data_IF_023783922514
#
_entry.id   IF_023783922514
#
_cell.length_a   1.000
_cell.length_b   1.000
_cell.length_c   1.000
_cell.angle_alpha   90.00
_cell.angle_beta   90.00
_cell.angle_gamma   90.00
#
_symmetry.space_group_name_H-M   'P 1'
#
loop_
_entity.id
_entity.type
_entity.pdbx_description
1 polymer ?
#
# COMPACT_ATOMS: atom_id res chain seq x y z
N UNK A 1 4.34 -4.60 -46.08
CA UNK A 1 3.94 -6.44 -45.49
C UNK A 1 4.78 -6.69 -44.73
N UNK A 2 4.13 -7.25 -43.32
CA UNK A 2 5.10 -7.94 -42.54
C UNK A 2 6.23 -7.20 -41.64
N UNK A 3 6.03 -7.01 -40.45
CA UNK A 3 6.03 -7.94 -38.76
C UNK A 3 6.89 -8.63 -38.22
N UNK A 4 7.46 -7.99 -37.26
CA UNK A 4 7.90 -8.69 -36.29
C UNK A 4 9.20 -9.63 -35.67
N UNK A 5 9.92 -9.66 -35.14
CA UNK A 5 10.31 -9.46 -33.60
C UNK A 5 11.72 -9.14 -33.42
N UNK A 6 11.28 -8.67 -31.98
CA UNK A 6 13.14 -8.34 -31.28
C UNK A 6 13.12 -7.01 -30.42
N UNK A 7 11.56 -7.05 -29.48
CA UNK A 7 11.99 -6.21 -28.14
C UNK A 7 13.17 -7.06 -27.39
N UNK A 8 14.12 -5.94 -27.34
CA UNK A 8 15.31 -6.24 -26.14
C UNK A 8 14.85 -5.38 -24.91
N UNK A 9 15.13 -6.21 -23.36
CA UNK A 9 14.85 -5.87 -22.20
C UNK A 9 15.83 -4.61 -22.04
N UNK A 10 15.14 -3.83 -20.35
CA UNK A 10 15.78 -2.99 -19.53
C UNK A 10 15.36 -1.43 -19.50
N UNK A 11 14.83 -1.33 -18.78
CA UNK A 11 15.39 -0.78 -17.52
C UNK A 11 14.06 -0.66 -16.29
N UNK A 12 13.93 -1.54 -15.87
CA UNK A 12 13.27 -1.72 -14.39
C UNK A 12 13.71 -2.72 -13.64
N UNK A 13 14.79 -2.53 -13.12
CA UNK A 13 15.41 -3.88 -12.53
C UNK A 13 16.64 -2.65 -11.52
N UNK A 14 16.77 -2.92 -10.26
CA UNK A 14 17.96 -2.97 -9.43
C UNK A 14 17.37 -1.91 -8.09
N UNK A 15 16.25 -2.33 -7.82
CA UNK A 15 16.75 -3.08 -6.36
C UNK A 15 17.02 -4.86 -6.62
N UNK A 16 18.24 -5.11 -6.39
CA UNK A 16 18.04 -6.83 -6.61
C UNK A 16 17.03 -7.38 -6.10
N UNK A 17 16.72 -8.77 -6.31
CA UNK A 17 15.66 -9.12 -5.41
C UNK A 17 16.08 -9.85 -4.15
N UNK A 18 17.23 -9.68 -4.31
CA UNK A 18 17.87 -9.63 -2.81
C UNK A 18 18.29 -9.14 -1.72
N UNK A 19 18.46 -7.49 -2.19
CA UNK A 19 17.75 -6.09 -1.46
C UNK A 19 16.56 -6.03 -1.25
N UNK A 20 15.69 -6.69 -1.89
CA UNK A 20 13.68 -6.33 -1.18
C UNK A 20 13.98 -7.54 -0.48
N UNK A 21 14.50 -8.88 -0.43
CA UNK A 21 14.61 -9.87 0.23
C UNK A 21 14.99 -9.29 2.04
N UNK A 22 16.29 -8.99 1.79
CA UNK A 22 17.02 -8.13 3.07
C UNK A 22 16.25 -7.26 3.89
N UNK A 23 15.36 -6.18 3.07
CA UNK A 23 14.75 -5.20 3.64
C UNK A 23 12.68 -5.75 3.88
N UNK A 24 12.46 -6.83 3.43
CA UNK A 24 11.46 -7.64 4.16
C UNK A 24 12.44 -8.51 5.50
N UNK A 25 13.38 -8.95 5.19
CA UNK A 25 13.74 -9.74 7.07
C UNK A 25 13.88 -9.00 7.74
N UNK A 26 14.61 -7.47 7.57
CA UNK A 26 14.72 -6.50 8.52
C UNK A 26 13.43 -5.90 9.30
N UNK A 27 12.09 -6.15 8.53
CA UNK A 27 10.90 -5.53 8.86
C UNK A 27 10.03 -7.31 10.02
N UNK A 28 10.20 -8.02 8.90
CA UNK A 28 9.32 -9.43 9.19
C UNK A 28 10.20 -10.52 9.75
N UNK A 29 10.01 -11.03 10.50
CA UNK A 29 10.05 -12.43 11.25
C UNK A 29 9.33 -13.65 11.12
N UNK A 30 9.35 -14.57 10.63
CA UNK A 30 8.62 -15.36 10.93
C UNK A 30 9.13 -17.18 11.57
N UNK A 31 10.06 -16.97 12.31
CA UNK A 31 10.67 -17.73 13.27
C UNK A 31 10.32 -17.28 14.80
N UNK A 32 10.17 -18.11 15.37
CA UNK A 32 10.18 -18.14 17.12
C UNK A 32 11.40 -17.62 17.44
N UNK A 33 11.22 -16.28 18.36
CA UNK A 33 12.38 -15.86 19.19
C UNK A 33 12.28 -16.63 20.05
N UNK A 34 13.66 -16.49 20.60
CA UNK A 34 14.31 -17.39 21.37
C UNK A 34 13.73 -16.83 22.92
N UNK A 35 12.86 -17.80 24.17
CA UNK A 35 12.21 -17.73 24.94
C UNK A 35 13.14 -17.34 26.36
N UNK A 36 14.59 -17.43 26.16
CA UNK A 36 15.52 -16.80 27.22
C UNK A 36 16.17 -15.47 26.73
N UNK A 37 16.18 -15.06 25.13
CA UNK A 37 17.04 -13.76 25.17
C UNK A 37 15.88 -12.44 24.99
N UNK A 38 14.32 -13.30 24.57
CA UNK A 38 13.69 -12.63 24.32
C UNK A 38 12.11 -12.65 24.52
N UNK A 39 12.13 -13.05 26.04
CA UNK A 39 10.64 -13.68 26.61
C UNK A 39 9.58 -13.17 26.21
N UNK A 40 9.57 -11.35 26.56
CA UNK A 40 8.50 -11.35 26.30
C UNK A 40 8.07 -10.50 24.42
N UNK A 41 8.96 -10.85 23.91
CA UNK A 41 8.35 -11.01 22.63
C UNK A 41 8.23 -12.53 22.28
N UNK A 42 8.42 -13.53 22.46
CA UNK A 42 8.12 -14.88 23.02
C UNK A 42 6.71 -14.95 23.31
N UNK A 43 6.66 -14.93 24.46
CA UNK A 43 4.67 -14.41 24.97
C UNK A 43 4.06 -13.88 24.13
N UNK A 44 4.19 -12.87 23.45
CA UNK A 44 3.39 -12.19 22.10
C UNK A 44 3.48 -12.76 21.37
N UNK A 45 4.26 -13.43 20.70
CA UNK A 45 4.62 -14.29 19.31
C UNK A 45 3.39 -15.42 19.60
N UNK A 46 3.42 -16.06 21.07
CA UNK A 46 3.23 -17.98 20.93
C UNK A 46 1.82 -16.96 21.40
N UNK A 47 1.23 -15.81 21.72
CA UNK A 47 -0.57 -16.03 22.07
C UNK A 47 -1.07 -15.38 20.67
N UNK A 48 -0.30 -14.69 19.73
CA UNK A 48 -0.79 -13.38 18.96
C UNK A 48 -0.33 -13.38 17.49
N UNK A 49 0.65 -14.48 17.28
CA UNK A 49 1.18 -14.95 15.95
C UNK A 49 1.48 -16.20 15.74
N UNK A 50 0.63 -17.85 16.49
CA UNK A 50 0.82 -18.18 16.03
C UNK A 50 -0.44 -18.91 15.39
N UNK A 51 -0.87 -19.57 14.35
CA UNK A 51 -1.94 -20.05 13.63
C UNK A 51 -2.10 -21.38 14.49
N UNK A 52 -3.70 -21.03 14.91
CA UNK A 52 -4.24 -22.56 15.25
C UNK A 52 -3.48 -23.33 14.98
N UNK A 53 -3.57 -25.17 15.91
CA UNK A 53 -3.45 -26.26 14.97
C UNK A 53 -4.89 -26.61 14.28
N UNK A 54 -4.51 -27.06 13.01
CA UNK A 54 -5.24 -27.28 11.94
C UNK A 54 -4.74 -28.58 10.86
N UNK A 55 -5.66 -28.75 9.89
CA UNK A 55 -4.97 -29.84 9.23
C UNK A 55 -5.35 -31.72 9.63
N UNK A 56 -4.40 -32.22 9.70
CA UNK A 56 -4.44 -33.19 10.25
C UNK A 56 -4.31 -32.86 12.23
N UNK A 57 -3.61 -32.48 12.38
CA UNK A 57 -3.92 -32.18 14.12
C UNK A 57 -5.32 -31.28 14.69
N UNK A 58 -5.53 -30.72 13.83
CA UNK A 58 -7.92 -30.46 14.14
C UNK A 58 -7.95 -30.23 12.73
N UNK A 59 -8.84 -31.48 12.38
CA UNK A 59 -9.68 -31.22 11.34
C UNK A 59 -10.91 -30.22 10.98
N UNK A 60 -11.01 -29.90 12.27
CA UNK A 60 -12.11 -29.37 12.57
C UNK A 60 -12.42 -27.87 12.59
N UNK A 61 -11.05 -27.33 12.68
CA UNK A 61 -10.06 -25.69 12.76
C UNK A 61 -10.70 -25.18 11.81
N UNK A 62 -11.54 -23.05 12.29
CA UNK A 62 -12.59 -22.79 11.04
C UNK A 62 -11.72 -22.35 9.74
N UNK A 63 -10.07 -22.64 9.85
CA UNK A 63 -9.49 -21.77 8.67
C UNK A 63 -10.09 -23.15 7.42
N UNK A 64 -10.12 -24.64 7.97
CA UNK A 64 -10.34 -25.52 6.96
C UNK A 64 -11.31 -25.98 6.15
N UNK A 65 -11.00 -26.23 4.85
CA UNK A 65 -11.67 -25.71 3.70
C UNK A 65 -11.49 -27.11 2.86
N UNK A 66 -12.25 -28.08 2.31
CA UNK A 66 -12.27 -29.20 1.33
C UNK A 66 -10.63 -29.98 2.24
N UNK A 67 -10.90 -30.17 3.53
CA UNK A 67 -9.86 -31.25 3.91
C UNK A 67 -8.43 -30.23 3.57
N UNK A 68 -8.28 -29.17 3.60
CA UNK A 68 -7.07 -28.44 3.58
C UNK A 68 -7.30 -26.96 4.29
N UNK A 69 -6.37 -26.46 5.08
CA UNK A 69 -6.09 -25.52 5.68
C UNK A 69 -6.15 -24.11 4.52
N UNK A 70 -7.15 -23.06 4.57
CA UNK A 70 -7.54 -22.36 3.55
C UNK A 70 -6.60 -21.08 3.39
N UNK A 71 -5.14 -21.31 4.40
CA UNK A 71 -4.23 -20.17 4.59
C UNK A 71 -3.45 -21.46 4.63
N UNK A 72 -3.43 -22.75 4.19
CA UNK A 72 -1.73 -23.43 3.67
C UNK A 72 -1.18 -23.62 4.81
N UNK A 73 -1.47 -23.75 6.37
CA UNK A 73 -0.62 -23.95 7.09
C UNK A 73 -0.48 -25.43 7.56
N UNK A 74 0.65 -26.19 7.79
CA UNK A 74 2.02 -25.30 8.08
C UNK A 74 2.55 -25.41 6.94
N UNK A 75 3.14 -23.93 6.88
CA UNK A 75 3.98 -23.61 6.38
C UNK A 75 5.74 -24.30 5.48
N UNK A 76 5.98 -24.25 4.56
CA UNK A 76 6.93 -24.37 4.32
C UNK A 76 8.59 -24.07 4.71
N UNK A 77 9.34 -24.59 5.32
CA UNK A 77 10.47 -24.11 5.65
C UNK A 77 11.02 -23.61 4.89
N UNK A 78 11.67 -22.45 5.22
CA UNK A 78 12.18 -21.63 3.87
C UNK A 78 13.90 -20.92 4.21
N UNK A 79 15.33 -21.10 3.83
CA UNK A 79 16.23 -20.39 4.11
C UNK A 79 16.22 -19.05 3.98
N UNK A 80 15.64 -18.72 2.83
CA UNK A 80 15.66 -17.17 2.28
C UNK A 80 14.50 -16.61 1.60
N UNK A 81 14.16 -15.41 2.16
CA UNK A 81 13.05 -15.06 1.88
C UNK A 81 13.17 -14.59 0.24
N UNK A 82 12.32 -14.98 -0.31
CA UNK A 82 11.77 -15.00 -1.87
C UNK A 82 10.33 -14.10 -2.17
N UNK A 83 10.88 -12.94 -2.82
CA UNK A 83 9.80 -12.42 -3.66
C UNK A 83 9.34 -12.95 -4.62
N UNK A 84 7.80 -13.06 -4.58
CA UNK A 84 6.92 -13.74 -6.14
C UNK A 84 6.58 -12.45 -6.33
N UNK A 85 6.34 -12.22 -7.70
CA UNK A 85 5.69 -11.57 -8.67
C UNK A 85 3.98 -11.86 -8.75
N UNK A 86 3.55 -11.00 -8.32
CA UNK A 86 2.13 -11.12 -7.57
C UNK A 86 1.55 -11.60 -6.77
N UNK A 87 2.45 -12.01 -5.91
CA UNK A 87 1.91 -12.79 -4.25
C UNK A 87 2.65 -12.34 -3.23
N UNK A 88 1.89 -12.71 -1.70
CA UNK A 88 2.95 -12.44 -1.03
C UNK A 88 4.42 -13.44 -0.78
N UNK A 89 5.58 -12.76 -0.60
CA UNK A 89 6.95 -12.96 0.02
C UNK A 89 6.71 -14.61 0.70
N UNK A 90 7.58 -15.17 -0.43
CA UNK A 90 7.46 -16.74 0.54
C UNK A 90 8.80 -16.38 1.97
N UNK A 91 8.79 -15.78 2.82
CA UNK A 91 9.55 -15.37 4.01
C UNK A 91 10.53 -16.43 4.36
N UNK A 92 11.47 -16.06 4.90
CA UNK A 92 12.76 -17.23 5.63
C UNK A 92 11.90 -17.37 6.94
N UNK A 93 11.90 -18.43 7.23
CA UNK A 93 11.41 -19.91 8.11
C UNK A 93 12.56 -20.66 8.45
N UNK A 94 13.05 -20.67 9.02
CA UNK A 94 14.61 -21.57 9.03
C UNK A 94 13.80 -22.65 10.33
N UNK A 95 14.33 -24.01 10.37
CA UNK A 95 14.22 -24.63 11.85
C UNK A 95 15.17 -24.66 12.47
N UNK A 96 14.57 -23.74 13.70
CA UNK A 96 15.79 -23.24 15.08
C UNK A 96 15.87 -24.52 16.10
N UNK A 97 14.88 -25.48 15.97
CA UNK A 97 14.63 -26.44 17.10
C UNK A 97 13.28 -25.92 18.07
N UNK A 98 13.18 -24.88 17.87
CA UNK A 98 12.15 -23.89 19.17
C UNK A 98 10.47 -24.89 18.28
N UNK A 99 10.00 -25.46 19.79
CA UNK A 99 9.00 -25.65 19.63
C UNK A 99 7.91 -25.19 20.70
N UNK A 100 6.59 -24.78 20.38
CA UNK A 100 5.50 -24.23 21.15
C UNK A 100 4.17 -25.49 21.33
N UNK A 101 4.34 -25.42 22.84
CA UNK A 101 2.85 -26.23 23.03
C UNK A 101 1.86 -25.68 22.74
N UNK A 102 0.32 -25.57 22.00
CA UNK A 102 -0.92 -25.09 21.67
C UNK A 102 -1.94 -26.11 22.04
N UNK A 103 -2.41 -26.42 22.60
CA UNK A 103 -3.93 -27.25 23.13
C UNK A 103 -3.06 -28.65 23.25
N UNK A 104 -2.16 -29.13 23.64
CA UNK A 104 -1.44 -30.55 23.43
C UNK A 104 -0.99 -30.76 21.81
N UNK A 105 -0.77 -29.72 21.35
CA UNK A 105 -0.02 -30.03 19.75
C UNK A 105 1.15 -28.89 19.75
N UNK A 106 2.12 -29.86 19.29
CA UNK A 106 3.51 -29.32 18.97
C UNK A 106 3.40 -28.74 17.83
N UNK A 107 3.81 -27.17 17.93
CA UNK A 107 4.02 -26.13 16.41
C UNK A 107 4.90 -25.82 16.47
N UNK A 108 5.91 -25.99 15.56
CA UNK A 108 7.15 -25.03 15.60
C UNK A 108 6.83 -23.80 14.14
N UNK A 109 7.70 -23.59 14.08
CA UNK A 109 8.18 -22.22 12.54
C UNK A 109 7.08 -21.96 11.93
N UNK A 110 7.00 -23.46 11.42
CA UNK A 110 5.84 -23.67 10.09
C UNK A 110 4.35 -23.00 10.52
N UNK A 111 4.12 -22.88 11.99
CA UNK A 111 3.13 -22.61 12.47
C UNK A 111 2.93 -20.92 12.61
N UNK A 112 4.14 -19.90 13.01
CA UNK A 112 4.26 -18.61 12.81
C UNK A 112 3.79 -18.20 11.63
N UNK A 113 1.99 -17.38 12.31
CA UNK A 113 1.40 -16.37 11.31
C UNK A 113 1.94 -15.14 11.15
N UNK A 114 2.67 -14.29 9.91
CA UNK A 114 3.19 -13.03 9.77
C UNK A 114 1.73 -12.57 9.38
N UNK A 115 1.34 -11.96 10.08
CA UNK A 115 0.01 -10.96 10.37
C UNK A 115 0.55 -9.75 9.92
N UNK A 116 0.46 -9.98 9.10
CA UNK A 116 -0.25 -8.72 7.86
C UNK A 116 0.07 -7.31 8.39
N UNK A 117 1.75 -7.14 8.67
CA UNK A 117 2.02 -6.20 9.14
C UNK A 117 1.56 -4.93 8.03
N UNK A 118 1.64 -5.51 6.80
CA UNK A 118 1.22 -4.84 5.55
C UNK A 118 0.37 -4.37 5.19
N UNK A 119 -0.60 -5.52 5.68
CA UNK A 119 -2.10 -5.34 5.29
C UNK A 119 -2.80 -4.85 6.33
N UNK A 120 -2.49 -4.11 7.30
CA UNK A 120 -2.66 -3.52 8.81
C UNK A 120 -2.42 -1.78 7.84
N UNK A 121 -1.20 -1.51 7.73
CA UNK A 121 -0.82 -0.41 6.93
C UNK A 121 -1.67 -0.25 5.96
N UNK A 122 -2.00 -1.04 4.96
CA UNK A 122 -2.33 -0.42 3.86
C UNK A 122 -3.91 -0.17 3.96
N UNK A 123 -4.89 -1.51 4.71
CA UNK A 123 -6.50 -1.62 4.79
C UNK A 123 -7.09 -0.36 5.44
N UNK A 124 -6.16 0.82 5.41
CA UNK A 124 -7.26 2.21 5.94
C UNK A 124 -7.53 2.13 7.08
N UNK A 125 -8.21 2.66 8.18
CA UNK A 125 -8.83 2.86 9.12
C UNK A 125 -10.22 1.95 8.99
N UNK A 126 -10.48 1.15 10.50
CA UNK A 126 -11.80 0.79 10.36
C UNK A 126 -13.19 1.52 10.06
N UNK A 127 -14.32 1.77 9.10
CA UNK A 127 -14.74 2.81 8.78
C UNK A 127 -16.44 1.77 9.82
N UNK A 128 -17.25 2.73 10.24
CA UNK A 128 -18.23 2.23 10.40
C UNK A 128 -19.60 3.42 9.55
N UNK A 129 -20.43 2.50 8.91
CA UNK A 129 -21.81 3.41 8.12
C UNK A 129 -22.52 3.81 9.47
N UNK A 130 -23.00 4.43 9.96
CA UNK A 130 -23.83 4.77 10.79
C UNK A 130 -25.49 5.22 10.24
N UNK A 131 -26.42 5.02 10.40
CA UNK A 131 -27.74 5.68 10.12
C UNK A 131 -28.05 6.98 10.88
N UNK A 132 -28.33 7.99 10.29
CA UNK A 132 -28.61 9.11 11.18
C UNK A 132 -29.93 9.06 11.44
N UNK A 133 -30.75 8.80 9.83
CA UNK A 133 -32.21 9.32 9.97
C UNK A 133 -33.12 8.39 8.69
N UNK A 134 -34.21 7.62 9.48
CA UNK A 134 -34.58 6.77 8.71
C UNK A 134 -36.16 7.41 7.75
N UNK A 135 -36.08 8.96 7.52
CA UNK A 135 -36.35 9.47 6.60
C UNK A 135 -36.20 9.15 5.01
N UNK A 136 -37.88 8.98 4.35
CA UNK A 136 -37.66 8.50 2.91
C UNK A 136 -37.67 9.33 1.91
N UNK A 137 -36.78 10.05 2.29
CA UNK A 137 -36.09 11.42 0.92
C UNK A 137 -34.92 10.52 0.52
N UNK A 138 -34.93 10.14 -1.30
CA UNK A 138 -33.78 9.64 -1.56
C UNK A 138 -32.80 10.17 -1.80
N UNK A 139 -32.16 11.01 -0.80
CA UNK A 139 -30.75 11.64 -0.83
C UNK A 139 -29.69 10.82 0.02
N UNK A 140 -28.86 10.04 -0.59
CA UNK A 140 -28.05 8.48 -0.31
C UNK A 140 -26.98 9.49 0.67
N UNK A 141 -26.52 10.80 0.54
CA UNK A 141 -25.50 11.50 1.27
C UNK A 141 -25.93 11.87 2.86
N UNK A 142 -27.13 12.18 3.06
CA UNK A 142 -27.62 12.93 4.25
C UNK A 142 -28.10 11.29 4.96
N UNK A 143 -28.39 9.57 4.71
CA UNK A 143 -28.67 8.72 5.28
C UNK A 143 -27.53 8.27 6.18
N UNK A 144 -26.23 7.74 5.35
CA UNK A 144 -25.22 7.11 6.74
C UNK A 144 -24.20 8.33 6.45
N UNK A 145 -24.06 8.38 7.79
CA UNK A 145 -22.02 8.89 8.02
C UNK A 145 -21.22 7.95 8.16
N UNK A 146 -20.42 7.98 7.34
CA UNK A 146 -19.02 7.29 7.40
C UNK A 146 -18.23 7.93 8.77
N UNK A 147 -18.40 7.08 9.62
CA UNK A 147 -17.35 7.36 10.78
C UNK A 147 -16.32 6.49 10.98
N UNK A 148 -14.85 6.97 11.22
CA UNK A 148 -13.70 6.33 11.44
C UNK A 148 -13.93 5.80 12.92
N UNK A 149 -13.88 4.27 13.33
CA UNK A 149 -13.49 4.32 14.34
C UNK A 149 -11.75 3.91 15.04
N UNK A 150 -12.11 4.91 16.27
CA UNK A 150 -11.02 5.02 17.04
C UNK A 150 -11.03 4.44 18.08
N UNK A 151 -10.05 3.36 18.44
CA UNK A 151 -9.46 2.91 19.38
C UNK A 151 -9.64 3.79 20.82
N UNK A 152 -9.68 2.85 22.20
CA UNK A 152 -9.61 3.84 23.37
C UNK A 152 -8.03 4.06 23.40
N UNK A 153 -7.33 3.96 23.28
CA UNK A 153 -5.69 3.61 23.30
C UNK A 153 -5.46 5.05 22.46
N UNK A 154 -5.98 4.72 21.36
CA UNK A 154 -5.70 5.90 19.83
C UNK A 154 -6.13 6.60 20.52
N UNK A 155 -7.16 7.03 20.92
CA UNK A 155 -8.19 7.97 21.45
C UNK A 155 -7.59 9.11 22.94
N UNK A 156 -6.89 8.32 23.67
CA UNK A 156 -5.66 8.43 24.43
C UNK A 156 -4.36 8.88 24.11
N UNK A 157 -4.08 8.46 23.01
CA UNK A 157 -2.51 9.20 22.74
C UNK A 157 -2.90 10.40 22.14
N UNK A 158 -4.17 10.36 21.34
CA UNK A 158 -5.01 11.97 20.64
C UNK A 158 -4.97 13.01 21.78
N UNK A 159 -5.92 12.33 22.73
CA UNK A 159 -5.71 13.60 23.77
C UNK A 159 -4.59 14.15 24.04
N UNK A 160 -3.68 13.14 24.77
CA UNK A 160 -2.11 13.33 24.81
C UNK A 160 -1.80 14.57 24.11
N UNK A 161 -1.83 14.34 22.80
CA UNK A 161 -1.10 15.25 21.67
C UNK A 161 0.13 14.30 21.39
N UNK A 162 0.39 13.29 21.82
CA UNK A 162 1.68 12.25 21.18
C UNK A 162 1.29 12.09 19.49
N UNK A 163 2.71 12.13 19.04
CA UNK A 163 2.60 11.44 17.76
C UNK A 163 2.44 10.57 17.45
N UNK A 164 1.30 10.35 16.38
CA UNK A 164 0.84 9.02 16.17
C UNK A 164 1.71 8.81 14.95
N UNK A 165 2.01 8.91 14.29
CA UNK A 165 2.86 9.25 12.89
C UNK A 165 3.73 10.22 12.05
N UNK A 166 4.66 10.00 11.79
CA UNK A 166 5.28 10.79 10.78
C UNK A 166 5.15 10.52 9.54
N UNK A 167 4.69 11.61 8.51
CA UNK A 167 5.16 11.49 7.22
C UNK A 167 6.60 11.54 6.32
N UNK A 168 7.00 10.31 6.63
CA UNK A 168 8.48 10.30 5.88
C UNK A 168 8.37 11.11 4.29
N UNK A 169 7.83 10.87 3.76
CA UNK A 169 7.51 11.36 2.21
C UNK A 169 6.32 12.21 1.59
N UNK A 170 6.58 12.69 0.81
CA UNK A 170 5.16 13.65 0.44
C UNK A 170 4.78 12.95 -0.76
N UNK A 171 3.49 12.76 -0.87
CA UNK A 171 3.15 11.78 -2.46
C UNK A 171 2.15 12.93 -3.47
N UNK A 172 2.74 13.13 -4.33
CA UNK A 172 2.05 13.24 -5.49
C UNK A 172 1.37 12.59 -6.31
N UNK A 173 0.10 13.09 -6.09
CA UNK A 173 -0.82 12.51 -7.46
C UNK A 173 -0.84 13.19 -8.50
N UNK A 174 -0.39 12.31 -9.68
CA UNK A 174 -0.39 12.99 -10.83
C UNK A 174 -1.84 12.56 -11.72
N UNK A 175 -1.92 14.18 -12.70
CA UNK A 175 -3.39 13.93 -12.96
C UNK A 175 -2.94 13.46 -14.69
N UNK A 176 -3.84 12.78 -14.66
CA UNK A 176 -3.74 11.91 -16.55
C UNK A 176 -5.13 12.14 -16.80
N UNK A 177 -5.54 12.33 -18.02
CA UNK A 177 -6.92 13.00 -18.68
C UNK A 177 -6.76 12.82 -19.79
N UNK A 178 -7.47 12.68 -21.14
CA UNK A 178 -7.60 13.02 -22.55
C UNK A 178 -7.97 14.21 -22.93
N UNK A 179 -7.60 15.12 -23.73
CA UNK A 179 -7.86 16.32 -24.12
C UNK A 179 -9.63 16.97 -23.78
N UNK A 180 -10.15 18.34 -23.59
CA UNK A 180 -10.90 18.62 -22.89
C UNK A 180 -11.84 17.32 -21.60
N UNK A 181 -11.40 16.21 -21.13
CA UNK A 181 -11.83 15.28 -20.03
C UNK A 181 -10.65 15.30 -18.93
N UNK A 182 -10.92 16.70 -18.49
CA UNK A 182 -10.31 16.86 -16.98
C UNK A 182 -11.44 16.98 -16.06
N UNK A 183 -10.88 16.27 -14.69
CA UNK A 183 -11.62 16.58 -13.66
C UNK A 183 -11.72 17.63 -13.13
N UNK A 184 -12.73 18.63 -13.40
CA UNK A 184 -13.19 19.55 -12.59
C UNK A 184 -14.05 19.38 -11.53
N UNK A 185 -13.73 20.09 -10.76
CA UNK A 185 -14.74 19.83 -9.27
C UNK A 185 -15.13 21.29 -8.85
N UNK A 186 -16.68 21.36 -9.29
CA UNK A 186 -17.46 22.67 -8.92
C UNK A 186 -18.25 22.52 -7.31
N UNK A 187 -18.55 23.52 -7.02
CA UNK A 187 -20.15 23.55 -6.22
C UNK A 187 -21.30 24.17 -7.05
N UNK A 188 -22.53 23.19 -6.67
CA UNK A 188 -23.54 23.43 -7.36
C UNK A 188 -23.99 24.86 -7.61
N UNK A 189 -24.23 25.06 -9.07
CA UNK A 189 -24.54 26.21 -9.25
C UNK A 189 -23.00 27.60 -9.82
N UNK A 190 -22.16 26.83 -9.47
CA UNK A 190 -20.88 27.30 -9.65
C UNK A 190 -20.48 26.53 -11.19
N UNK A 191 -20.79 25.67 -12.35
CA UNK A 191 -20.55 24.64 -13.13
C UNK A 191 -19.44 25.74 -14.07
N UNK A 192 -20.56 26.92 -14.43
CA UNK A 192 -19.74 27.71 -15.69
C UNK A 192 -18.56 28.34 -15.20
N UNK A 193 -18.06 29.13 -14.09
CA UNK A 193 -16.94 29.64 -12.88
C UNK A 193 -16.13 28.48 -13.30
N UNK A 194 -16.44 26.94 -12.90
CA UNK A 194 -15.35 26.31 -12.70
C UNK A 194 -14.98 25.73 -13.69
N UNK A 195 -15.44 25.85 -14.83
CA UNK A 195 -15.31 25.36 -16.50
C UNK A 195 -13.76 26.42 -16.88
N UNK A 196 -14.79 27.62 -16.76
CA UNK A 196 -13.80 29.28 -16.99
C UNK A 196 -12.64 29.01 -16.43
N UNK A 197 -12.45 28.66 -14.94
CA UNK A 197 -10.99 28.36 -14.38
C UNK A 197 -10.31 27.16 -14.78
N UNK A 198 -10.54 26.12 -14.93
CA UNK A 198 -10.13 25.18 -15.82
C UNK A 198 -9.37 25.12 -17.09
N UNK A 199 -10.39 26.05 -17.88
CA UNK A 199 -9.09 26.51 -19.24
C UNK A 199 -8.13 27.31 -19.29
N UNK A 200 -8.35 28.07 -18.10
CA UNK A 200 -6.89 28.92 -17.71
C UNK A 200 -5.78 28.57 -17.23
N UNK A 201 -6.06 27.18 -16.63
CA UNK A 201 -5.33 26.74 -15.60
C UNK A 201 -4.57 25.26 -15.96
N UNK A 202 -3.64 25.45 -16.31
CA UNK A 202 -2.87 24.22 -16.68
C UNK A 202 -2.49 22.80 -15.27
N UNK A 203 -2.83 21.87 -16.11
CA UNK A 203 -2.99 20.75 -14.52
C UNK A 203 -1.71 20.55 -14.84
N UNK A 204 -1.24 19.63 -14.03
CA UNK A 204 0.22 19.08 -13.67
C UNK A 204 0.55 18.09 -15.68
N UNK A 205 -0.40 18.13 -16.11
CA UNK A 205 0.03 16.87 -17.18
C UNK A 205 0.33 17.69 -18.30
N UNK A 206 -0.62 19.10 -18.42
CA UNK A 206 -0.64 20.01 -19.67
C UNK A 206 0.49 20.84 -18.54
N UNK A 207 1.02 21.53 -17.93
CA UNK A 207 2.13 22.16 -17.76
C UNK A 207 3.41 21.13 -18.14
N UNK A 208 3.15 20.06 -17.70
CA UNK A 208 4.73 18.78 -18.00
C UNK A 208 4.47 19.04 -19.80
N UNK A 209 4.37 19.21 -21.02
CA UNK A 209 3.86 19.82 -21.94
C UNK A 209 4.70 20.71 -22.17
N UNK A 210 4.23 21.68 -21.79
CA UNK A 210 4.57 22.74 -21.98
C UNK A 210 6.23 23.11 -21.36
N UNK A 211 6.29 22.42 -20.68
CA UNK A 211 7.82 22.32 -19.61
C UNK A 211 8.50 21.67 -20.62
N UNK A 212 8.44 20.56 -21.33
CA UNK A 212 9.37 20.10 -22.15
C UNK A 212 9.88 20.59 -23.80
N UNK A 213 8.61 21.64 -23.66
CA UNK A 213 8.68 22.50 -25.64
C UNK A 213 9.76 23.59 -24.51
N UNK A 214 9.70 23.93 -23.60
CA UNK A 214 10.97 24.93 -23.08
C UNK A 214 12.08 24.52 -22.81
N UNK A 215 12.26 23.33 -22.21
CA UNK A 215 13.55 22.88 -21.33
C UNK A 215 13.87 21.33 -21.75
N UNK A 216 15.10 21.72 -22.55
CA UNK A 216 15.98 20.12 -22.59
C UNK A 216 16.26 19.56 -21.79
N UNK A 217 16.38 19.89 -20.39
CA UNK A 217 16.18 19.19 -19.25
C UNK A 217 15.49 18.31 -18.93
N UNK A 218 14.14 19.11 -19.29
CA UNK A 218 12.89 18.24 -18.58
C UNK A 218 12.54 16.94 -19.65
N UNK A 219 12.87 17.17 -21.07
CA UNK A 219 12.13 16.12 -21.83
C UNK A 219 13.18 14.93 -21.57
N UNK A 220 13.83 14.37 -20.18
CA UNK A 220 14.58 13.69 -20.34
C UNK A 220 14.15 12.52 -19.64
N UNK A 221 13.14 13.50 -18.66
CA UNK A 221 12.56 12.47 -17.79
C UNK A 221 10.63 12.28 -18.15
N UNK A 222 10.53 10.81 -17.81
CA UNK A 222 9.05 10.68 -18.00
C UNK A 222 8.07 11.27 -17.24
N UNK A 223 7.24 11.44 -17.50
CA UNK A 223 5.83 12.48 -16.47
C UNK A 223 5.61 11.92 -15.20
N UNK A 224 5.98 10.57 -15.05
CA UNK A 224 6.16 9.98 -13.80
C UNK A 224 7.14 10.18 -12.60
N UNK A 225 8.69 10.66 -13.75
CA UNK A 225 9.72 10.71 -13.13
C UNK A 225 9.79 11.99 -12.53
N UNK A 226 9.06 13.55 -13.51
CA UNK A 226 8.82 15.28 -13.10
C UNK A 226 9.14 15.74 -11.70
N UNK A 227 8.31 15.03 -10.91
CA UNK A 227 8.38 15.55 -9.51
C UNK A 227 9.41 14.93 -8.89
N UNK A 228 10.21 14.10 -8.98
CA UNK A 228 11.52 13.90 -8.28
C UNK A 228 12.89 14.78 -8.68
N UNK A 229 12.58 15.67 -9.47
CA UNK A 229 13.40 16.93 -10.51
C UNK A 229 12.71 18.33 -9.99
N UNK A 230 11.37 18.26 -9.98
CA UNK A 230 10.89 19.59 -10.48
C UNK A 230 9.81 19.12 -9.13
N UNK A 231 9.13 20.96 -8.83
CA UNK A 231 8.09 20.90 -7.89
C UNK A 231 6.87 21.64 -8.47
N UNK A 232 5.86 21.30 -8.50
CA UNK A 232 4.29 21.79 -9.34
C UNK A 232 4.35 23.69 -8.02
N UNK A 233 4.44 24.80 -8.91
CA UNK A 233 3.77 25.64 -8.51
C UNK A 233 2.29 25.74 -8.46
N UNK A 234 1.64 25.40 -7.60
CA UNK A 234 -0.29 25.79 -7.95
C UNK A 234 -0.50 26.70 -8.23
N UNK A 235 0.02 28.19 -7.80
CA UNK A 235 -0.18 29.73 -7.85
C UNK A 235 -0.15 29.81 -9.19
N UNK A 236 1.11 29.43 -10.06
CA UNK A 236 1.36 29.51 -11.86
C UNK A 236 1.36 28.60 -12.41
N UNK A 237 0.88 27.29 -11.81
CA UNK A 237 0.31 26.36 -12.65
C UNK A 237 1.87 25.91 -13.29
N UNK A 238 3.01 25.78 -13.03
CA UNK A 238 4.17 25.40 -13.82
C UNK A 238 4.92 24.43 -12.95
N UNK A 239 5.46 23.99 -13.81
CA UNK A 239 7.11 23.13 -13.07
C UNK A 239 8.18 23.97 -12.94
N UNK A 240 8.92 24.06 -12.09
CA UNK A 240 9.89 24.70 -11.57
C UNK A 240 11.02 23.75 -10.89
N UNK A 241 12.09 23.60 -11.24
CA UNK A 241 13.39 23.28 -10.49
C UNK A 241 13.08 22.85 -9.40
N UNK A 242 13.33 21.59 -8.44
CA UNK A 242 13.29 21.08 -7.05
C UNK A 242 14.49 21.72 -6.68
N UNK A 243 14.84 22.20 -5.92
CA UNK A 243 15.99 22.54 -5.26
C UNK A 243 16.11 21.81 -3.49
N UNK A 244 14.97 20.70 -3.40
CA UNK A 244 15.09 20.27 -1.97
C UNK A 244 14.07 19.03 -2.17
N UNK A 245 14.58 17.50 -1.40
CA UNK A 245 13.83 16.38 -1.20
C UNK A 245 13.55 15.80 -2.17
N UNK A 246 14.29 15.42 -3.34
CA UNK A 246 13.82 14.88 -4.39
C UNK A 246 13.69 12.78 -3.99
N UNK A 247 14.57 12.68 -3.06
CA UNK A 247 15.14 11.53 -2.56
C UNK A 247 13.55 10.68 -1.57
N UNK A 248 12.73 12.14 -1.38
CA UNK A 248 11.43 11.60 -0.21
C UNK A 248 10.21 11.73 -1.14
N UNK A 249 9.70 11.83 -2.28
CA UNK A 249 8.75 12.05 -2.97
C UNK A 249 8.40 10.43 -3.56
N UNK A 250 7.07 10.09 -3.22
CA UNK A 250 6.28 8.85 -3.76
C UNK A 250 5.67 9.62 -4.52
N UNK A 251 5.31 9.35 -6.08
CA UNK A 251 4.55 9.94 -7.43
C UNK A 251 3.37 8.83 -7.22
N UNK A 252 2.08 8.81 -7.75
CA UNK A 252 0.99 8.07 -7.86
C UNK A 252 0.76 8.25 -9.06
N UNK A 253 0.13 7.69 -10.13
CA UNK A 253 -0.94 7.93 -11.35
C UNK A 253 -1.41 6.61 -10.82
N UNK A 254 -2.72 7.35 -11.76
CA UNK A 254 -3.98 7.00 -11.97
C UNK A 254 -4.07 5.72 -12.87
N UNK A 255 -4.39 4.07 -12.84
CA UNK A 255 -4.25 3.35 -14.20
C UNK A 255 -5.27 3.98 -15.26
N UNK A 256 -4.38 4.06 -16.33
CA UNK A 256 -5.38 4.01 -17.50
C UNK A 256 -4.89 2.93 -18.21
N UNK A 257 -6.05 2.22 -18.59
CA UNK A 257 -6.72 1.01 -19.70
C UNK A 257 -5.97 1.74 -21.31
N UNK A 258 -5.30 0.85 -21.82
CA UNK A 258 -5.17 1.22 -23.04
C UNK A 258 -5.90 1.07 -24.03
N UNK A 259 -6.91 0.03 -23.83
CA UNK A 259 -8.23 -0.04 -24.34
C UNK A 259 -8.87 1.17 -23.60
N UNK A 260 -9.08 2.25 -24.98
CA UNK A 260 -10.13 2.95 -24.85
C UNK A 260 -11.40 2.59 -25.85
N UNK A 261 -12.22 2.20 -25.24
CA UNK A 261 -13.68 1.88 -25.51
C UNK A 261 -14.16 1.63 -24.53
#
# INVERSE_FOLDING_TARGET
MSLLEGGDRRRYDLLSHDEVAVDIDNLICAEIPDPIVNCELYDIIKTCMIHGPCGILNPNSPCMKDGVCSKKYPKDFNANTVAVHNGYPRYRRRDNGLVINIKGNNVDNRWVAVKYLYKCIYKGHDCANVLINEQVNHDKINTFLDCRYVSAPEALWRIFEYPLSHMSHSIIRLKVHLPENQIVYFREGEEQVALDRAAQRDTHLTAWFKLNSENEGANRYSYVDIPYHFVFDDKHCKWKVRQRGGNKVIVRMYKVSPTGE
#
